data_IF_273666022573
#
_entry.id   IF_273666022573
#
_cell.length_a   1.000
_cell.length_b   1.000
_cell.length_c   1.000
_cell.angle_alpha   90.00
_cell.angle_beta   90.00
_cell.angle_gamma   90.00
#
_symmetry.space_group_name_H-M   'P 1'
#
loop_
_entity.id
_entity.type
_entity.pdbx_description
1 polymer ?
#
# COMPACT_ATOMS: atom_id res chain seq x y z
N UNK A 1 -5.51 -19.74 -43.75
CA UNK A 1 -6.58 -19.08 -42.69
C UNK A 1 -4.81 -19.43 -41.44
N UNK A 2 -4.06 -18.24 -41.13
CA UNK A 2 -3.12 -18.55 -40.11
C UNK A 2 -3.72 -18.61 -39.03
N UNK A 3 -3.73 -19.51 -38.14
CA UNK A 3 -4.09 -19.08 -36.97
C UNK A 3 -3.54 -17.94 -36.03
N UNK A 4 -4.10 -17.40 -35.25
CA UNK A 4 -3.99 -16.03 -34.59
C UNK A 4 -2.89 -16.53 -33.25
N UNK A 5 -2.31 -18.20 -33.40
CA UNK A 5 -1.60 -18.55 -32.32
C UNK A 5 -0.31 -18.21 -32.27
N UNK A 6 0.11 -18.57 -33.20
CA UNK A 6 1.44 -18.36 -33.94
C UNK A 6 2.50 -16.90 -33.41
N UNK A 7 1.43 -16.16 -33.00
CA UNK A 7 2.10 -14.67 -32.56
C UNK A 7 2.24 -14.61 -31.17
N UNK A 8 2.25 -15.45 -30.33
CA UNK A 8 2.17 -14.89 -29.29
C UNK A 8 3.33 -16.09 -28.25
N UNK A 9 4.22 -17.20 -29.18
CA UNK A 9 4.98 -18.02 -28.48
C UNK A 9 4.80 -18.94 -27.85
N UNK A 10 4.84 -20.07 -27.34
CA UNK A 10 4.25 -21.20 -26.33
C UNK A 10 3.71 -20.52 -25.29
N UNK A 11 2.85 -20.85 -24.23
CA UNK A 11 2.18 -20.44 -23.35
C UNK A 11 3.55 -20.68 -22.45
N UNK A 12 3.17 -20.31 -21.04
CA UNK A 12 4.19 -20.07 -19.94
C UNK A 12 4.23 -21.65 -18.89
N UNK A 13 5.50 -22.37 -18.86
CA UNK A 13 5.56 -23.04 -18.29
C UNK A 13 4.66 -23.41 -17.44
N UNK A 14 3.91 -24.48 -17.17
CA UNK A 14 2.67 -25.37 -16.60
C UNK A 14 1.20 -24.35 -16.83
N UNK A 15 1.37 -23.78 -17.83
CA UNK A 15 -0.14 -23.29 -18.21
C UNK A 15 -0.79 -24.15 -19.38
N UNK A 16 -1.83 -24.48 -19.53
CA UNK A 16 -2.72 -25.39 -20.51
C UNK A 16 -3.73 -24.71 -20.79
N UNK A 17 -4.07 -24.42 -22.35
CA UNK A 17 -5.36 -24.15 -22.94
C UNK A 17 -6.08 -25.06 -23.54
N UNK A 18 -7.14 -25.11 -23.01
CA UNK A 18 -8.56 -26.08 -22.59
C UNK A 18 -9.79 -24.77 -23.73
N UNK A 19 -10.66 -26.22 -24.32
CA UNK A 19 -11.93 -25.52 -24.49
C UNK A 19 -13.10 -26.10 -23.96
N UNK A 20 -14.12 -25.36 -23.56
CA UNK A 20 -15.31 -25.92 -23.31
C UNK A 20 -16.17 -26.53 -24.72
N UNK A 21 -17.23 -27.35 -24.28
CA UNK A 21 -17.95 -28.04 -25.46
C UNK A 21 -18.82 -26.98 -26.10
N UNK A 22 -19.04 -25.74 -25.28
CA UNK A 22 -19.61 -24.63 -26.18
C UNK A 22 -17.83 -23.83 -27.53
N UNK A 23 -17.24 -24.34 -27.56
CA UNK A 23 -16.30 -23.88 -28.11
C UNK A 23 -15.10 -22.57 -27.50
N UNK A 24 -15.44 -22.46 -26.31
CA UNK A 24 -14.94 -21.31 -25.66
C UNK A 24 -13.29 -21.73 -24.86
N UNK A 25 -12.81 -20.60 -25.31
CA UNK A 25 -11.58 -21.32 -24.66
C UNK A 25 -11.15 -20.65 -23.29
N UNK A 26 -10.42 -21.31 -22.06
CA UNK A 26 -9.71 -21.20 -20.93
C UNK A 26 -8.69 -21.39 -20.95
N UNK A 27 -7.93 -20.88 -19.96
CA UNK A 27 -6.16 -21.36 -19.45
C UNK A 27 -5.99 -21.88 -18.28
N UNK A 28 -5.55 -23.12 -17.96
CA UNK A 28 -5.22 -23.72 -16.61
C UNK A 28 -3.97 -23.53 -16.56
N UNK A 29 -3.58 -22.89 -14.90
CA UNK A 29 -2.67 -22.76 -14.63
C UNK A 29 -2.46 -24.05 -13.98
N UNK A 30 -1.83 -24.97 -14.01
CA UNK A 30 -1.27 -26.30 -12.72
C UNK A 30 -0.38 -26.15 -11.66
N UNK A 31 -0.30 -24.52 -12.11
CA UNK A 31 0.87 -24.77 -10.39
C UNK A 31 0.32 -23.76 -9.44
N UNK A 32 -0.57 -23.40 -9.61
CA UNK A 32 -1.52 -22.59 -8.51
C UNK A 32 -2.81 -22.85 -8.53
N UNK A 33 -3.34 -24.25 -9.73
CA UNK A 33 -4.43 -24.95 -9.78
C UNK A 33 -5.56 -23.80 -10.11
N UNK A 34 -5.56 -22.23 -10.45
CA UNK A 34 -6.29 -22.05 -11.19
C UNK A 34 -6.98 -21.93 -12.71
N UNK A 35 -8.01 -21.49 -12.75
CA UNK A 35 -8.55 -21.25 -14.38
C UNK A 35 -8.91 -20.06 -14.29
N UNK A 36 -8.72 -19.31 -15.86
CA UNK A 36 -9.09 -18.20 -16.39
C UNK A 36 -9.33 -18.34 -17.88
N UNK A 37 -10.07 -17.25 -18.22
CA UNK A 37 -10.32 -17.17 -19.60
C UNK A 37 -9.49 -16.69 -20.39
N UNK A 38 -8.58 -15.39 -20.13
CA UNK A 38 -7.73 -14.94 -20.78
C UNK A 38 -6.20 -15.24 -20.81
N UNK A 39 -5.71 -15.30 -21.72
CA UNK A 39 -4.47 -15.82 -22.43
C UNK A 39 -2.92 -15.34 -21.32
N UNK A 40 -2.46 -16.23 -20.52
CA UNK A 40 -1.35 -15.26 -19.87
C UNK A 40 -0.23 -15.06 -20.73
N UNK A 41 -0.12 -15.09 -21.86
CA UNK A 41 0.96 -14.47 -22.54
C UNK A 41 0.36 -12.69 -22.87
N UNK A 42 -0.74 -12.61 -22.49
CA UNK A 42 -1.69 -11.14 -22.80
C UNK A 42 -0.73 -10.40 -21.79
N UNK A 43 -0.87 -11.19 -20.26
CA UNK A 43 -0.71 -10.23 -19.04
C UNK A 43 0.38 -10.47 -18.47
N UNK A 44 0.88 -8.67 -18.57
CA UNK A 44 2.42 -8.35 -18.10
C UNK A 44 3.29 -7.32 -19.00
N UNK A 45 2.67 -6.50 -19.85
CA UNK A 45 2.97 -5.39 -21.06
C UNK A 45 2.56 -4.34 -19.80
N UNK A 46 3.51 -3.85 -19.33
CA UNK A 46 4.19 -2.93 -18.26
C UNK A 46 3.50 -1.37 -19.14
N UNK A 47 2.44 -0.87 -19.27
CA UNK A 47 1.62 0.00 -20.01
C UNK A 47 2.52 1.38 -18.74
N UNK A 48 3.34 1.68 -18.98
CA UNK A 48 3.79 2.75 -18.11
C UNK A 48 5.41 3.13 -18.82
N UNK A 49 5.15 3.39 -19.84
CA UNK A 49 5.99 4.64 -20.32
C UNK A 49 6.62 4.43 -21.45
N UNK A 50 5.74 3.90 -22.19
CA UNK A 50 5.56 3.86 -23.76
C UNK A 50 4.52 3.84 -24.70
N UNK A 51 3.72 4.76 -24.30
CA UNK A 51 2.69 5.29 -25.01
C UNK A 51 2.80 5.95 -26.22
N UNK A 52 3.43 5.06 -27.82
CA UNK A 52 3.50 5.98 -29.06
C UNK A 52 2.58 7.23 -29.24
N UNK A 53 3.48 8.05 -29.53
CA UNK A 53 2.43 9.59 -29.83
C UNK A 53 1.17 9.56 -30.51
N UNK A 54 0.30 10.28 -30.67
CA UNK A 54 -0.72 10.62 -31.24
C UNK A 54 -0.36 11.10 -32.77
N UNK A 55 -0.84 10.20 -33.69
CA UNK A 55 -1.04 10.34 -34.94
C UNK A 55 -1.01 11.93 -35.31
N UNK A 56 -0.36 12.29 -36.40
CA UNK A 56 -0.91 14.08 -36.49
C UNK A 56 -2.15 14.64 -36.09
N UNK A 57 -2.79 15.29 -35.90
CA UNK A 57 -3.58 16.39 -36.05
C UNK A 57 -4.65 15.12 -35.10
N UNK A 58 -4.55 14.41 -34.16
CA UNK A 58 -4.97 13.98 -33.21
C UNK A 58 -5.19 14.60 -31.71
N UNK A 59 -5.95 14.90 -30.67
CA UNK A 59 -6.03 15.55 -29.57
C UNK A 59 -6.91 14.39 -28.86
N UNK A 60 -6.48 14.38 -27.69
CA UNK A 60 -6.73 14.15 -26.25
C UNK A 60 -7.58 15.62 -25.56
N UNK A 61 -9.19 14.70 -25.33
CA UNK A 61 -9.60 15.81 -24.47
C UNK A 61 -10.55 14.48 -23.37
N UNK A 62 -11.23 15.12 -22.26
CA UNK A 62 -11.86 14.69 -21.26
C UNK A 62 -13.69 14.97 -21.52
N UNK A 63 -13.88 14.56 -21.20
CA UNK A 63 -16.30 14.76 -21.33
C UNK A 63 -16.20 15.19 -19.19
N UNK A 64 -17.44 16.26 -19.10
CA UNK A 64 -17.50 16.84 -18.08
C UNK A 64 -17.34 15.43 -16.72
N UNK A 65 -17.81 14.18 -17.34
CA UNK A 65 -17.64 12.77 -16.41
C UNK A 65 -16.45 12.68 -16.10
N UNK A 66 -15.05 12.97 -16.74
CA UNK A 66 -13.56 12.54 -16.51
C UNK A 66 -13.39 11.30 -18.00
N UNK A 67 -14.15 11.19 -18.88
CA UNK A 67 -14.32 10.31 -19.70
C UNK A 67 -13.49 10.38 -20.86
N UNK A 68 -12.56 10.17 -21.49
CA UNK A 68 -11.21 10.76 -22.43
C UNK A 68 -12.25 9.84 -23.65
N UNK A 69 -11.99 11.21 -24.57
CA UNK A 69 -12.60 10.80 -26.19
C UNK A 69 -11.17 11.76 -26.94
N UNK A 70 -11.53 11.48 -28.00
CA UNK A 70 -10.24 11.89 -29.23
C UNK A 70 -11.32 12.48 -30.20
N UNK A 71 -10.20 13.70 -30.82
CA UNK A 71 -10.46 14.82 -31.39
C UNK A 71 -9.50 14.36 -32.86
N UNK A 72 -9.96 14.15 -34.03
CA UNK A 72 -9.42 14.38 -35.12
C UNK A 72 -9.43 15.54 -35.74
N UNK A 73 -8.68 16.59 -35.52
CA UNK A 73 -8.72 17.93 -36.63
C UNK A 73 -8.47 17.50 -38.00
N UNK A 74 -7.86 16.54 -38.41
CA UNK A 74 -8.30 16.50 -39.93
C UNK A 74 -9.31 16.30 -40.90
N UNK A 75 -10.30 15.32 -39.82
CA UNK A 75 -11.51 14.76 -40.36
C UNK A 75 -12.51 15.80 -39.60
N UNK A 76 -12.29 16.56 -38.52
CA UNK A 76 -13.05 17.20 -37.83
C UNK A 76 -14.19 16.63 -37.02
N UNK A 77 -14.03 15.07 -36.82
CA UNK A 77 -14.56 14.04 -35.69
C UNK A 77 -14.22 14.04 -34.65
N UNK A 78 -14.89 13.52 -33.63
CA UNK A 78 -14.27 13.18 -32.36
C UNK A 78 -14.93 11.81 -32.04
N UNK A 79 -14.31 11.01 -31.86
CA UNK A 79 -14.22 9.46 -31.07
C UNK A 79 -13.94 8.63 -29.79
N UNK A 80 -14.30 7.89 -29.33
CA UNK A 80 -14.20 7.57 -28.31
C UNK A 80 -13.30 6.15 -28.21
N UNK A 81 -12.81 5.69 -29.31
CA UNK A 81 -12.03 5.10 -29.93
C UNK A 81 -10.49 5.67 -29.78
N UNK A 82 -9.34 4.64 -29.58
CA UNK A 82 -8.24 5.41 -29.48
C UNK A 82 -7.47 5.12 -30.83
N UNK A 83 -6.75 5.97 -31.49
CA UNK A 83 -6.63 5.91 -33.18
C UNK A 83 -5.05 5.20 -33.13
N UNK A 84 -4.68 4.75 -32.02
CA UNK A 84 -3.52 4.11 -31.75
C UNK A 84 -3.34 2.62 -32.19
N UNK A 85 -2.51 1.70 -33.16
CA UNK A 85 -2.42 0.54 -33.37
C UNK A 85 -2.27 -0.06 -32.00
N UNK A 86 -3.19 -0.98 -31.89
CA UNK A 86 -3.19 -1.93 -30.31
C UNK A 86 -3.69 -1.58 -29.09
N UNK A 87 -4.43 -0.04 -29.05
CA UNK A 87 -4.96 0.08 -28.11
C UNK A 87 -6.52 -0.56 -27.47
N UNK A 88 -6.46 -1.21 -26.20
CA UNK A 88 -8.17 -1.90 -26.07
C UNK A 88 -9.11 -1.00 -26.47
N UNK A 89 -10.07 -1.54 -26.89
CA UNK A 89 -11.43 -0.86 -26.71
C UNK A 89 -11.70 -1.53 -25.77
N UNK A 90 -12.47 -1.02 -24.96
CA UNK A 90 -13.37 -1.09 -24.17
C UNK A 90 -13.17 -0.46 -22.33
N UNK A 91 -14.82 0.14 -22.41
CA UNK A 91 -15.10 0.61 -21.31
C UNK A 91 -14.78 0.26 -19.67
N UNK A 92 -14.97 1.64 -18.81
CA UNK A 92 -14.34 1.64 -17.52
C UNK A 92 -14.77 0.52 -16.53
N UNK A 93 -14.03 0.14 -15.65
CA UNK A 93 -14.50 -0.80 -13.99
C UNK A 93 -15.22 -0.46 -13.28
N UNK A 94 -15.46 -1.12 -12.50
CA UNK A 94 -16.53 -1.04 -11.45
C UNK A 94 -16.37 -0.37 -10.57
N UNK A 95 -14.74 0.17 -10.15
CA UNK A 95 -14.38 0.60 -8.75
C UNK A 95 -13.57 1.64 -9.32
N UNK A 96 -14.03 2.65 -9.68
CA UNK A 96 -13.75 4.34 -10.11
C UNK A 96 -11.64 3.61 -10.64
N UNK A 97 -11.69 2.33 -10.85
CA UNK A 97 -10.17 2.37 -11.50
C UNK A 97 -9.95 2.24 -12.53
N UNK A 98 -9.01 2.80 -13.44
CA UNK A 98 -8.91 2.19 -15.41
C UNK A 98 -8.89 0.19 -15.12
N UNK A 99 -9.46 -0.30 -15.77
CA UNK A 99 -9.92 -1.64 -16.50
C UNK A 99 -8.51 -2.09 -16.62
N UNK A 100 -7.15 -1.50 -16.88
CA UNK A 100 -6.43 -2.35 -17.00
C UNK A 100 -5.34 -2.29 -15.91
N UNK A 101 -5.74 -1.30 -14.75
CA UNK A 101 -5.65 -1.53 -13.60
C UNK A 101 -5.96 -2.55 -12.94
N UNK A 102 -7.24 -2.47 -12.58
CA UNK A 102 -8.48 -3.76 -11.98
C UNK A 102 -8.15 -5.02 -12.55
N UNK A 103 -7.74 -5.09 -13.81
CA UNK A 103 -6.52 -6.28 -14.15
C UNK A 103 -5.31 -6.68 -13.97
N UNK A 104 -4.01 -5.70 -13.85
CA UNK A 104 -3.48 -5.99 -13.40
C UNK A 104 -3.23 -6.26 -11.54
N UNK A 105 -4.07 -5.52 -10.61
CA UNK A 105 -4.17 -6.01 -9.48
C UNK A 105 -4.94 -7.06 -9.25
N UNK A 106 -5.65 -8.27 -10.00
CA UNK A 106 -6.56 -8.93 -9.92
C UNK A 106 -4.71 -10.09 -10.05
N UNK A 107 -4.26 -10.08 -11.15
CA UNK A 107 -2.63 -10.70 -11.13
C UNK A 107 -2.05 -10.50 -10.07
N UNK A 108 -1.83 -9.38 -9.83
CA UNK A 108 -0.82 -8.85 -8.80
C UNK A 108 -1.05 -9.93 -7.37
N UNK A 109 -2.07 -10.18 -6.97
CA UNK A 109 -2.87 -10.35 -5.86
C UNK A 109 -2.79 -11.78 -6.37
N UNK A 110 -3.53 -12.71 -7.17
CA UNK A 110 -2.56 -13.96 -7.64
C UNK A 110 -1.31 -14.10 -7.77
N UNK A 111 -0.25 -13.63 -8.36
CA UNK A 111 0.60 -13.96 -8.32
C UNK A 111 1.39 -14.01 -6.43
N UNK A 112 1.02 -12.60 -5.80
CA UNK A 112 1.27 -12.58 -4.20
C UNK A 112 0.85 -13.79 -3.39
N UNK A 113 -0.27 -14.51 -3.87
CA UNK A 113 -0.91 -15.92 -3.23
C UNK A 113 -0.24 -17.00 -3.81
N UNK A 114 0.07 -17.13 -4.66
CA UNK A 114 0.81 -17.66 -5.61
C UNK A 114 2.72 -18.26 -4.82
N UNK A 115 2.85 -16.98 -4.32
CA UNK A 115 4.36 -16.76 -3.57
C UNK A 115 3.78 -17.13 -2.14
N UNK A 116 2.97 -17.32 -1.62
CA UNK A 116 3.04 -17.61 -0.43
C UNK A 116 2.23 -18.68 -0.07
N UNK A 117 1.75 -19.55 -1.25
CA UNK A 117 1.64 -21.03 -1.44
C UNK A 117 2.41 -22.05 -1.79
N UNK A 118 3.18 -21.28 -2.50
CA UNK A 118 4.50 -22.15 -2.62
C UNK A 118 5.79 -21.97 -1.44
N UNK A 119 5.56 -20.73 -0.99
CA UNK A 119 6.62 -20.56 0.49
C UNK A 119 6.05 -21.37 1.37
N UNK A 120 4.65 -22.01 1.47
CA UNK A 120 4.07 -22.57 2.51
C UNK A 120 5.01 -23.68 3.49
N UNK A 121 4.87 -23.69 4.57
CA UNK A 121 5.35 -24.71 5.25
C UNK A 121 4.64 -25.94 5.55
N UNK A 122 4.99 -26.92 5.78
CA UNK A 122 4.47 -27.97 6.38
C UNK A 122 3.83 -27.96 7.50
N UNK A 123 2.67 -28.86 8.34
CA UNK A 123 2.43 -28.60 9.74
C UNK A 123 1.69 -27.90 9.52
N UNK A 124 1.43 -27.05 10.87
CA UNK A 124 0.71 -25.97 11.75
C UNK A 124 1.37 -25.71 13.08
N UNK A 125 0.69 -24.24 13.33
CA UNK A 125 1.16 -23.87 14.46
C UNK A 125 0.12 -23.73 15.02
N UNK A 126 -0.10 -23.76 16.56
CA UNK A 126 -1.11 -23.70 17.18
C UNK A 126 -0.79 -22.36 18.39
N UNK A 127 -1.66 -21.49 17.80
CA UNK A 127 -1.65 -19.97 19.15
C UNK A 127 -3.53 -20.18 19.86
N UNK A 128 -2.64 -20.47 21.05
CA UNK A 128 -4.07 -20.52 22.19
C UNK A 128 -3.72 -19.47 23.12
N UNK A 129 -5.26 -18.59 23.12
CA UNK A 129 -5.25 -17.27 23.46
C UNK A 129 -6.71 -17.35 24.36
N UNK A 130 -6.70 -16.01 25.62
CA UNK A 130 -7.54 -16.12 26.16
C UNK A 130 -8.64 -14.73 25.56
N UNK A 131 -9.65 -14.41 25.30
CA UNK A 131 -10.37 -13.42 25.26
C UNK A 131 -10.22 -12.49 26.33
N UNK A 132 -10.07 -12.63 27.69
CA UNK A 132 -9.73 -11.34 28.26
C UNK A 132 -7.98 -10.81 28.10
N UNK A 133 -7.13 -11.20 27.88
CA UNK A 133 -5.82 -11.47 27.75
C UNK A 133 -5.49 -11.53 26.37
N UNK A 134 -5.93 -11.12 24.75
CA UNK A 134 -6.14 -11.38 23.97
C UNK A 134 -4.65 -10.90 23.27
N UNK A 135 -4.46 -10.07 23.53
CA UNK A 135 -3.15 -9.49 23.40
C UNK A 135 -2.21 -9.47 23.53
N UNK A 136 -1.69 -9.64 25.28
CA UNK A 136 -0.64 -10.25 25.64
C UNK A 136 -0.35 -11.82 25.36
N UNK A 137 -1.83 -12.75 25.12
CA UNK A 137 -1.73 -14.18 24.59
C UNK A 137 -0.59 -13.92 23.30
N UNK A 138 -1.26 -13.47 22.79
CA UNK A 138 -0.99 -13.20 21.16
C UNK A 138 -0.04 -12.66 21.09
N UNK A 139 0.65 -12.13 21.73
CA UNK A 139 2.13 -10.95 21.55
C UNK A 139 3.17 -12.51 22.04
N UNK A 140 3.01 -12.93 23.21
CA UNK A 140 3.84 -13.64 23.70
C UNK A 140 4.38 -14.94 22.35
N UNK A 141 3.11 -15.58 22.43
CA UNK A 141 3.33 -16.36 21.21
C UNK A 141 3.68 -16.18 20.19
N UNK A 142 3.23 -15.11 19.32
CA UNK A 142 4.18 -14.57 17.78
C UNK A 142 5.40 -14.07 18.35
N UNK A 143 5.89 -13.88 19.20
CA UNK A 143 6.98 -13.08 19.53
C UNK A 143 8.26 -14.50 19.69
N UNK A 144 7.53 -15.51 20.49
CA UNK A 144 8.41 -16.50 21.02
C UNK A 144 8.66 -17.30 19.77
N UNK A 145 7.31 -17.44 18.88
CA UNK A 145 7.89 -18.18 17.30
C UNK A 145 9.07 -18.01 16.71
N UNK A 146 9.47 -18.34 15.94
CA UNK A 146 10.52 -18.09 14.75
C UNK A 146 9.72 -17.71 13.31
N UNK A 147 10.13 -17.17 12.72
CA UNK A 147 9.26 -15.96 11.70
C UNK A 147 8.70 -16.83 10.49
N UNK A 148 9.37 -17.87 10.35
CA UNK A 148 9.77 -18.94 9.40
C UNK A 148 8.43 -19.38 9.51
N UNK A 149 8.12 -20.11 10.94
CA UNK A 149 7.33 -20.87 11.49
C UNK A 149 5.68 -20.37 11.27
N UNK A 150 5.72 -18.89 11.69
CA UNK A 150 4.19 -18.26 11.52
C UNK A 150 3.90 -18.43 9.81
N UNK A 151 4.92 -19.18 9.04
CA UNK A 151 4.12 -19.63 7.41
C UNK A 151 3.83 -20.33 7.66
N UNK A 152 3.54 -21.74 8.33
CA UNK A 152 2.73 -22.52 8.54
C UNK A 152 1.23 -22.24 8.51
N UNK A 153 0.44 -23.31 8.75
CA UNK A 153 -1.30 -22.73 8.69
C UNK A 153 -1.12 -23.02 10.06
N UNK A 154 -2.17 -21.43 10.60
CA UNK A 154 -2.53 -21.18 11.65
C UNK A 154 -3.84 -21.74 12.17
N UNK A 155 -4.03 -22.30 13.48
CA UNK A 155 -4.79 -23.09 13.85
C UNK A 155 -4.67 -22.48 15.08
N UNK A 156 -5.70 -21.53 15.61
CA UNK A 156 -6.35 -20.66 16.54
C UNK A 156 -6.86 -21.35 17.93
N UNK A 157 -6.97 -21.28 18.66
CA UNK A 157 -7.45 -21.75 20.23
C UNK A 157 -8.28 -20.88 20.86
N UNK A 158 -9.08 -20.61 21.13
CA UNK A 158 -9.78 -19.88 22.02
C UNK A 158 -9.94 -20.61 23.02
N UNK A 159 -9.37 -20.11 24.57
CA UNK A 159 -9.39 -21.32 25.99
C UNK A 159 -10.46 -21.40 26.36
N UNK A 160 -11.10 -22.52 26.56
CA UNK A 160 -12.49 -22.54 27.07
C UNK A 160 -13.42 -22.33 26.14
N UNK A 161 -13.03 -22.45 24.80
CA UNK A 161 -14.09 -23.02 23.72
C UNK A 161 -14.06 -23.80 22.61
N UNK A 162 -15.30 -24.56 22.84
CA UNK A 162 -14.89 -25.88 21.56
C UNK A 162 -15.17 -24.78 20.09
N UNK A 163 -14.30 -24.80 19.15
CA UNK A 163 -14.08 -24.31 18.02
C UNK A 163 -13.38 -25.28 17.31
N UNK A 164 -13.66 -25.53 16.22
CA UNK A 164 -13.08 -26.39 15.59
C UNK A 164 -12.69 -25.51 13.81
N UNK A 165 -11.83 -24.87 13.55
CA UNK A 165 -10.91 -23.82 13.02
C UNK A 165 -11.06 -23.95 11.40
N UNK A 166 -12.65 -24.38 11.00
CA UNK A 166 -12.34 -24.25 9.23
C UNK A 166 -12.03 -22.80 8.80
N UNK A 167 -11.68 -21.88 9.34
CA UNK A 167 -10.98 -20.41 9.25
C UNK A 167 -12.06 -19.37 9.61
N UNK A 168 -13.20 -19.90 10.64
CA UNK A 168 -13.95 -18.98 11.22
C UNK A 168 -13.09 -17.80 12.61
N UNK A 169 -12.78 -18.99 13.40
CA UNK A 169 -11.70 -18.74 14.76
C UNK A 169 -10.56 -18.18 14.49
N UNK A 170 -10.01 -18.30 13.26
CA UNK A 170 -8.74 -17.31 12.64
C UNK A 170 -9.31 -15.71 12.32
N UNK A 171 -10.14 -16.05 11.96
CA UNK A 171 -10.74 -14.66 11.40
C UNK A 171 -11.35 -13.77 12.35
N UNK A 172 -11.91 -14.19 13.14
CA UNK A 172 -12.23 -13.37 14.40
C UNK A 172 -10.97 -13.14 15.24
N UNK A 173 -9.55 -14.14 15.22
CA UNK A 173 -8.63 -13.46 15.95
C UNK A 173 -8.13 -12.66 15.54
N UNK A 174 -7.82 -12.49 13.59
CA UNK A 174 -7.23 -10.94 13.48
C UNK A 174 -8.20 -10.03 13.56
N UNK A 175 -9.60 -9.85 13.90
CA UNK A 175 -10.20 -9.03 13.75
C UNK A 175 -9.89 -8.42 15.06
N UNK A 176 -9.98 -9.23 16.63
CA UNK A 176 -9.96 -8.72 17.87
C UNK A 176 -9.23 -8.19 17.79
N UNK A 177 -7.42 -8.98 17.59
CA UNK A 177 -6.89 -8.64 17.88
C UNK A 177 -6.20 -6.86 17.21
N UNK A 178 -6.74 -6.85 15.81
CA UNK A 178 -6.65 -6.07 14.94
C UNK A 178 -7.00 -4.28 15.70
N UNK A 179 -7.98 -4.65 16.58
CA UNK A 179 -8.38 -3.23 17.63
C UNK A 179 -7.24 -3.51 18.59
N UNK A 180 -7.12 -4.51 19.45
CA UNK A 180 -6.36 -4.66 20.70
C UNK A 180 -4.94 -3.64 20.65
N UNK A 181 -4.34 -4.23 18.94
CA UNK A 181 -2.96 -3.40 18.78
C UNK A 181 -3.29 -1.70 19.02
N UNK A 182 -4.62 -0.96 18.44
CA UNK A 182 -4.95 0.17 18.32
C UNK A 182 -5.42 1.10 19.70
N UNK A 183 -4.99 0.16 21.24
CA UNK A 183 -5.69 0.65 22.78
C UNK A 183 -4.84 1.61 22.61
N UNK A 184 -5.07 2.71 23.41
CA UNK A 184 -4.53 3.93 23.72
C UNK A 184 -3.56 3.62 24.85
N UNK A 185 -4.06 3.32 25.55
CA UNK A 185 -3.22 2.36 26.44
C UNK A 185 -1.32 1.98 26.48
N UNK A 186 -1.24 1.24 25.22
CA UNK A 186 0.02 1.22 24.97
C UNK A 186 0.91 2.22 24.40
N UNK A 187 0.16 3.27 24.23
CA UNK A 187 0.65 4.53 23.41
C UNK A 187 1.68 3.84 22.57
N UNK A 188 1.00 3.53 21.55
CA UNK A 188 1.75 3.47 19.97
C UNK A 188 1.36 3.83 18.70
N UNK A 189 0.27 4.12 19.08
CA UNK A 189 -0.54 5.38 17.96
C UNK A 189 -1.24 6.15 18.47
N UNK A 190 -1.30 7.07 17.41
CA UNK A 190 -2.62 8.17 17.71
C UNK A 190 -3.26 8.60 16.05
N UNK A 191 -4.23 9.34 16.76
CA UNK A 191 -5.34 10.08 15.47
C UNK A 191 -4.18 10.82 15.06
N UNK A 192 -4.08 11.02 13.91
CA UNK A 192 -3.50 12.15 12.72
C UNK A 192 -4.59 13.36 12.75
N UNK A 193 -5.78 13.20 12.75
CA UNK A 193 -6.55 14.22 12.50
C UNK A 193 -7.87 13.96 13.58
N UNK A 194 -8.77 14.43 13.78
CA UNK A 194 -9.78 14.93 14.53
C UNK A 194 -10.82 14.11 14.47
N UNK A 195 -10.43 13.44 13.07
CA UNK A 195 -11.88 12.33 12.43
C UNK A 195 -10.55 10.90 12.69
N UNK A 196 -11.37 10.05 13.24
CA UNK A 196 -10.79 8.80 14.02
C UNK A 196 -11.03 7.46 13.01
N UNK A 197 -10.21 7.87 11.86
CA UNK A 197 -9.93 7.12 10.91
C UNK A 197 -8.63 7.12 10.40
N UNK A 198 -7.67 8.30 10.73
CA UNK A 198 -6.15 7.59 10.10
C UNK A 198 -5.20 8.05 11.14
N UNK A 199 -5.30 6.75 11.35
CA UNK A 199 -3.75 6.30 12.14
C UNK A 199 -2.43 6.21 12.21
N UNK A 200 -1.47 6.89 12.80
CA UNK A 200 -0.35 6.93 12.58
C UNK A 200 0.48 6.47 13.94
N UNK A 201 1.81 6.34 13.70
CA UNK A 201 2.56 6.15 15.08
C UNK A 201 2.60 7.21 15.95
N UNK A 202 2.82 7.27 17.47
CA UNK A 202 2.72 8.37 18.17
C UNK A 202 4.34 8.39 18.43
N UNK A 203 4.42 9.39 17.95
CA UNK A 203 6.36 9.55 18.23
C UNK A 203 6.44 10.09 19.94
N UNK A 204 5.70 10.15 21.02
CA UNK A 204 5.77 9.61 22.03
C UNK A 204 5.93 8.30 22.68
N UNK A 205 6.00 6.94 21.55
CA UNK A 205 5.63 5.27 21.55
C UNK A 205 6.87 5.59 22.65
N UNK A 206 7.89 6.08 22.83
CA UNK A 206 9.16 5.44 23.55
C UNK A 206 8.61 6.12 25.14
N UNK A 207 7.65 6.78 26.01
CA UNK A 207 7.19 6.20 27.08
C UNK A 207 6.99 5.01 27.40
N UNK A 208 6.54 3.92 26.22
CA UNK A 208 6.55 2.78 26.60
C UNK A 208 7.84 2.31 26.23
N UNK A 209 8.66 1.79 27.03
CA UNK A 209 9.92 0.98 27.40
C UNK A 209 9.93 -0.07 26.37
N UNK A 210 9.20 -0.94 26.09
CA UNK A 210 9.00 -1.64 25.06
C UNK A 210 8.27 -1.74 23.61
N UNK A 211 7.83 -0.23 23.63
CA UNK A 211 7.21 0.00 22.21
C UNK A 211 7.69 -0.61 20.80
N UNK A 212 9.15 -0.86 20.84
CA UNK A 212 9.70 -1.43 19.39
C UNK A 212 9.37 -2.95 19.24
N UNK A 213 9.29 -3.44 21.03
CA UNK A 213 8.87 -4.73 20.66
C UNK A 213 7.56 -5.02 20.13
N UNK A 214 6.85 -4.32 20.51
CA UNK A 214 4.95 -3.80 20.21
C UNK A 214 5.31 -3.67 18.93
N UNK A 215 5.89 -2.86 18.79
CA UNK A 215 6.28 -2.40 16.56
C UNK A 215 6.68 -3.74 15.90
N UNK A 216 7.32 -4.13 15.84
CA UNK A 216 8.10 -5.60 16.00
C UNK A 216 6.80 -7.12 15.82
N UNK A 217 5.67 -6.66 16.75
CA UNK A 217 5.09 -7.95 17.17
C UNK A 217 3.98 -7.41 16.32
N UNK A 218 3.60 -5.90 16.09
CA UNK A 218 2.15 -5.73 15.06
C UNK A 218 2.90 -5.84 13.71
N UNK A 219 4.31 -5.42 13.12
CA UNK A 219 5.05 -5.83 11.65
C UNK A 219 4.47 -7.47 11.32
N UNK A 220 4.80 -8.41 12.62
CA UNK A 220 4.60 -9.85 12.30
C UNK A 220 3.39 -9.59 12.21
N UNK A 221 2.35 -9.26 12.89
CA UNK A 221 1.07 -9.18 12.86
C UNK A 221 0.07 -9.42 11.82
N UNK A 222 0.86 -8.04 11.08
CA UNK A 222 0.48 -7.57 9.83
C UNK A 222 1.09 -8.63 8.14
N UNK A 223 1.72 -9.33 8.86
CA UNK A 223 2.59 -9.52 7.47
C UNK A 223 1.66 -10.97 7.95
N UNK A 224 1.98 -11.61 9.25
CA UNK A 224 0.73 -12.67 8.68
C UNK A 224 -0.75 -12.72 8.62
N UNK A 225 -1.81 -11.47 8.47
CA UNK A 225 -2.60 -11.07 7.80
C UNK A 225 -2.60 -11.15 6.33
N UNK A 226 -1.37 -10.74 5.83
CA UNK A 226 -1.41 -10.53 4.41
C UNK A 226 -0.92 -11.44 3.99
N UNK A 227 -0.47 -12.63 4.56
CA UNK A 227 0.46 -14.02 3.95
C UNK A 227 -1.06 -14.95 3.98
N UNK A 228 -1.43 -15.11 5.24
CA UNK A 228 -2.81 -16.17 5.81
C UNK A 228 -4.25 -15.46 4.37
N UNK A 229 -4.17 -14.00 4.49
CA UNK A 229 -5.55 -14.07 3.31
C UNK A 229 -6.38 -13.45 4.18
N UNK A 230 -6.28 -12.93 5.68
CA UNK A 230 -7.16 -12.27 6.83
C UNK A 230 -7.09 -10.80 6.73
N UNK A 231 -8.00 -10.30 6.89
CA UNK A 231 -8.49 -9.29 7.01
C UNK A 231 -8.30 -8.46 8.51
N UNK A 232 -7.84 -7.00 8.19
CA UNK A 232 -7.94 -6.52 9.61
C UNK A 232 -8.85 -5.39 9.49
N UNK A 233 -9.13 -5.04 11.16
CA UNK A 233 -10.25 -3.99 10.81
C UNK A 233 -10.40 -2.36 10.57
N UNK A 234 -8.57 -2.50 11.44
CA UNK A 234 -7.89 -1.17 10.88
C UNK A 234 -7.27 -0.70 9.87
N UNK A 235 -7.06 0.09 8.85
CA UNK A 235 -6.38 0.47 8.01
C UNK A 235 -5.05 1.67 8.65
N UNK A 236 -3.78 1.42 8.36
CA UNK A 236 -3.29 2.57 8.34
C UNK A 236 -3.07 3.23 7.26
N UNK A 237 -2.80 4.42 7.20
CA UNK A 237 -2.72 5.70 6.07
C UNK A 237 -2.03 5.02 4.74
N UNK A 238 -2.16 5.93 3.85
CA UNK A 238 -1.58 5.72 2.48
C UNK A 238 0.36 5.70 2.34
N UNK A 239 0.77 7.13 3.42
CA UNK A 239 1.94 7.07 3.75
C UNK A 239 2.85 6.25 4.14
N UNK A 240 1.97 5.62 5.38
CA UNK A 240 2.44 4.18 6.00
C UNK A 240 2.24 2.93 4.74
N UNK A 241 1.77 2.80 3.82
CA UNK A 241 2.26 1.66 3.01
C UNK A 241 2.82 1.73 1.98
N UNK A 242 3.15 3.34 1.68
CA UNK A 242 4.17 3.41 0.68
C UNK A 242 5.53 3.59 1.55
N UNK A 243 5.52 3.95 2.56
CA UNK A 243 6.95 3.48 3.34
C UNK A 243 7.08 2.05 3.35
N UNK A 244 6.15 1.19 3.68
CA UNK A 244 6.53 0.03 3.53
C UNK A 244 6.87 -0.84 2.12
N UNK A 245 6.73 -0.21 0.84
CA UNK A 245 6.92 -0.37 -0.14
C UNK A 245 8.04 -0.04 -0.92
N UNK A 246 9.02 0.75 0.46
CA UNK A 246 10.02 1.77 0.18
C UNK A 246 9.75 2.56 -1.05
N UNK A 247 8.83 3.26 -0.88
CA UNK A 247 8.24 4.19 -2.22
C UNK A 247 8.63 5.87 -1.66
N UNK A 248 9.47 6.56 -2.33
CA UNK A 248 9.60 8.22 -1.48
C UNK A 248 7.95 8.62 -1.43
N UNK A 249 7.81 9.28 -0.51
CA UNK A 249 6.78 9.92 0.02
C UNK A 249 6.63 11.42 -0.58
N UNK A 250 5.47 11.61 -0.91
CA UNK A 250 5.53 13.31 -1.95
C UNK A 250 4.62 14.16 -1.36
N UNK A 251 4.67 15.20 -1.33
CA UNK A 251 3.57 16.58 -0.97
C UNK A 251 2.45 16.23 -0.50
N UNK A 252 2.22 15.46 -1.34
CA UNK A 252 0.82 15.26 -1.15
C UNK A 252 0.27 14.08 -0.55
N UNK A 253 1.44 13.32 -0.04
CA UNK A 253 0.81 12.26 1.09
C UNK A 253 0.93 12.85 2.42
N UNK A 254 0.80 14.25 2.75
CA UNK A 254 0.90 14.50 4.22
C UNK A 254 -0.76 15.37 4.10
N UNK A 255 -1.47 15.25 2.85
CA UNK A 255 -2.79 16.13 2.95
C UNK A 255 -3.37 14.25 3.88
N UNK A 256 -3.62 13.31 3.87
CA UNK A 256 -3.98 12.43 3.90
C UNK A 256 -3.64 12.39 5.69
N UNK A 257 -2.63 12.97 6.13
CA UNK A 257 -2.32 12.92 7.55
C UNK A 257 -2.70 14.20 8.55
N UNK A 258 -2.25 15.28 7.69
CA UNK A 258 -2.30 16.56 8.29
C UNK A 258 -2.61 17.46 7.06
N UNK A 259 -4.09 17.59 6.62
CA UNK A 259 -5.03 18.60 5.62
C UNK A 259 -4.71 19.83 5.99
N UNK A 260 -4.55 20.37 7.09
CA UNK A 260 -4.20 21.66 7.39
C UNK A 260 -2.87 22.20 7.53
N UNK A 261 -1.92 21.38 7.42
CA UNK A 261 -0.43 21.49 7.20
C UNK A 261 -0.26 21.72 5.67
N UNK A 262 -0.40 20.04 5.07
CA UNK A 262 -0.44 20.45 3.71
C UNK A 262 -1.26 21.48 2.72
N UNK A 263 -2.13 22.37 3.56
CA UNK A 263 -2.90 23.77 2.92
C UNK A 263 -1.72 24.84 3.01
N UNK A 264 -1.25 24.34 4.51
CA UNK A 264 -0.01 26.10 4.56
C UNK A 264 1.13 25.25 3.59
N UNK A 265 1.63 24.81 3.26
CA UNK A 265 2.46 24.06 2.21
C UNK A 265 2.58 24.69 0.99
N UNK A 266 1.17 24.18 0.69
CA UNK A 266 0.16 24.86 -0.82
C UNK A 266 0.47 25.69 -0.90
N UNK A 267 0.10 26.74 -0.05
CA UNK A 267 -0.09 28.48 0.02
C UNK A 267 1.51 28.84 0.19
N UNK A 268 2.35 28.26 0.78
CA UNK A 268 3.76 28.95 0.61
C UNK A 268 4.27 28.97 -0.44
N UNK A 269 3.65 27.45 -0.99
CA UNK A 269 4.16 27.14 -2.84
C UNK A 269 3.67 28.32 -3.46
N UNK A 270 2.03 28.56 -3.61
CA UNK A 270 1.63 28.92 -4.90
C UNK A 270 1.48 30.67 -4.64
N UNK A 271 2.29 31.30 -3.12
CA UNK A 271 1.91 32.89 -3.06
C UNK A 271 3.69 33.00 -2.98
N UNK A 272 3.38 34.40 -2.98
CA UNK A 272 5.10 35.31 -3.15
C UNK A 272 5.12 35.61 -1.22
N UNK A 273 6.10 34.30 -0.66
CA UNK A 273 6.44 35.00 0.69
C UNK A 273 7.53 36.36 0.94
N UNK A 274 8.22 36.79 0.28
CA UNK A 274 8.64 37.85 0.30
C UNK A 274 8.15 39.14 0.51
N UNK A 275 6.62 39.39 -0.02
CA UNK A 275 5.75 40.08 0.11
C UNK A 275 5.23 39.94 1.31
N UNK A 276 4.87 39.15 1.99
CA UNK A 276 4.05 38.42 2.85
C UNK A 276 4.44 38.94 4.35
N UNK A 277 5.94 39.36 4.42
CA UNK A 277 6.51 39.38 5.55
C UNK A 277 6.59 38.32 6.72
N UNK A 278 6.52 36.73 6.10
CA UNK A 278 7.13 35.92 6.54
C UNK A 278 8.22 35.63 7.06
N UNK A 279 8.17 35.43 8.35
CA UNK A 279 9.38 35.24 9.44
C UNK A 279 9.88 33.48 9.62
N UNK A 280 10.08 32.67 7.78
CA UNK A 280 10.46 31.26 8.13
C UNK A 280 11.68 31.04 8.13
N UNK A 281 12.27 30.07 8.79
CA UNK A 281 13.25 29.70 8.56
C UNK A 281 13.49 27.98 8.60
N UNK A 282 14.68 27.78 8.90
CA UNK A 282 14.96 26.07 8.00
C UNK A 282 14.86 24.96 9.82
N UNK A 283 13.60 25.55 10.46
CA UNK A 283 13.59 24.96 11.65
C UNK A 283 12.45 24.79 11.96
N UNK A 284 12.12 23.75 13.12
CA UNK A 284 10.84 23.55 13.59
C UNK A 284 10.58 23.39 14.93
N UNK A 285 9.41 24.22 15.41
CA UNK A 285 9.75 23.93 16.54
C UNK A 285 8.14 22.44 16.77
N UNK A 286 8.21 21.55 17.75
CA UNK A 286 6.77 20.75 18.05
C UNK A 286 7.16 20.05 19.26
N UNK A 287 5.86 19.65 19.73
CA UNK A 287 5.51 19.73 21.18
C UNK A 287 5.64 18.21 21.87
N UNK A 288 6.53 17.15 22.17
CA UNK A 288 6.87 16.05 22.65
C UNK A 288 5.78 15.97 24.21
N UNK A 289 4.75 15.32 24.73
CA UNK A 289 4.88 15.29 26.12
C UNK A 289 4.69 16.40 26.91
N UNK A 290 4.74 17.31 26.28
CA UNK A 290 4.57 19.08 27.09
C UNK A 290 6.01 19.49 26.94
N UNK A 291 7.10 18.81 26.22
CA UNK A 291 8.27 19.61 25.96
C UNK A 291 7.99 20.00 24.36
N UNK A 292 8.90 21.35 24.22
CA UNK A 292 9.13 21.77 22.85
C UNK A 292 10.31 21.23 22.39
N UNK A 293 10.70 20.39 21.54
CA UNK A 293 11.64 20.19 20.89
C UNK A 293 11.97 20.98 19.34
N UNK A 294 13.19 21.76 19.47
CA UNK A 294 13.26 22.29 18.24
C UNK A 294 14.22 21.63 17.45
N UNK A 295 14.42 21.43 16.05
CA UNK A 295 14.82 21.16 15.54
C UNK A 295 14.75 21.86 14.07
N UNK A 296 16.65 21.95 13.97
CA UNK A 296 16.83 22.01 12.56
C UNK A 296 16.60 21.62 11.26
N UNK A 297 15.71 21.90 10.11
CA UNK A 297 15.47 21.31 9.23
C UNK A 297 16.79 20.58 8.15
N UNK A 298 18.17 21.58 8.35
CA UNK A 298 19.23 21.63 7.55
C UNK A 298 20.09 21.68 8.68
N UNK A 299 21.42 21.79 8.55
CA UNK A 299 22.56 22.32 9.18
C UNK A 299 22.52 23.73 8.88
N UNK A 300 22.70 24.29 10.28
CA UNK A 300 22.26 25.60 10.46
C UNK A 300 21.54 25.97 9.51
N UNK A 301 20.15 25.95 10.12
CA UNK A 301 18.66 25.92 9.36
C UNK A 301 18.15 27.48 10.07
N UNK A 302 18.53 27.12 11.24
CA UNK A 302 17.88 28.34 12.16
C UNK A 302 18.53 30.03 11.43
N UNK A 303 19.66 29.95 10.76
CA UNK A 303 20.19 31.42 10.57
C UNK A 303 20.19 31.60 8.70
N UNK A 304 19.23 30.26 8.52
CA UNK A 304 18.94 30.60 6.57
C UNK A 304 17.48 30.89 6.78
N UNK A 305 16.72 32.18 6.27
CA UNK A 305 15.52 32.84 6.22
C UNK A 305 14.97 32.20 4.77
N UNK A 306 13.53 31.48 5.18
CA UNK A 306 13.43 31.36 3.82
C UNK A 306 12.69 32.39 2.96
N UNK A 307 13.41 32.65 1.47
CA UNK A 307 12.95 33.44 0.91
C UNK A 307 12.24 32.81 -0.60
N UNK A 308 11.84 33.63 -1.49
CA UNK A 308 10.85 33.37 -2.40
C UNK A 308 12.12 32.25 -3.67
N UNK A 309 13.28 32.46 -3.23
CA UNK A 309 14.23 31.53 -4.21
C UNK A 309 14.68 30.39 -3.79
N UNK A 310 14.28 30.42 -2.31
CA UNK A 310 14.74 28.72 -1.88
C UNK A 310 13.32 28.15 -1.15
N UNK A 311 12.28 28.63 -1.10
CA UNK A 311 11.09 28.15 -0.27
C UNK A 311 10.86 26.83 -1.19
N UNK A 312 11.36 26.14 -2.37
CA UNK A 312 10.98 24.75 -3.07
C UNK A 312 11.63 23.75 -2.08
N UNK A 313 13.28 24.31 -1.54
CA UNK A 313 13.77 23.74 -0.75
C UNK A 313 13.58 23.28 0.48
N UNK A 314 12.98 24.54 1.06
CA UNK A 314 11.64 24.58 1.97
C UNK A 314 11.21 23.65 2.59
N UNK A 315 9.96 23.47 1.48
CA UNK A 315 8.73 22.85 1.32
C UNK A 315 9.61 21.27 1.02
N UNK A 316 10.12 20.87 0.56
CA UNK A 316 10.89 19.97 0.59
C UNK A 316 11.68 19.10 1.59
N UNK A 317 12.30 19.70 2.73
CA UNK A 317 12.83 19.43 3.56
C UNK A 317 12.07 19.10 4.87
N UNK A 318 11.17 20.17 5.07
CA UNK A 318 10.21 20.16 6.04
C UNK A 318 9.30 19.26 5.07
N UNK A 319 8.61 18.69 4.20
CA UNK A 319 8.31 17.17 3.65
C UNK A 319 8.98 16.28 4.02
N UNK A 320 10.09 16.24 3.93
CA UNK A 320 10.85 15.06 4.50
C UNK A 320 11.30 14.83 6.02
N UNK A 321 11.60 16.08 6.54
CA UNK A 321 11.26 15.83 8.32
C UNK A 321 9.69 14.98 8.66
N UNK A 322 8.78 15.98 7.92
CA UNK A 322 7.41 14.73 9.03
C UNK A 322 7.61 13.31 8.46
N UNK A 323 8.12 13.07 7.10
CA UNK A 323 7.82 11.57 6.51
C UNK A 323 9.02 10.65 7.26
N UNK A 324 10.18 11.79 8.40
CA UNK A 324 11.18 11.12 8.56
C UNK A 324 10.37 10.97 10.31
N UNK A 325 9.96 11.72 10.76
CA UNK A 325 9.56 12.06 12.16
C UNK A 325 8.26 11.26 12.64
N UNK A 326 7.48 11.39 11.20
CA UNK A 326 6.28 9.92 11.63
C UNK A 326 6.88 8.55 11.23
N UNK A 327 7.66 8.06 10.67
CA UNK A 327 8.29 6.43 10.02
C UNK A 327 9.64 6.28 10.50
N UNK A 328 10.57 7.22 10.63
CA UNK A 328 11.71 6.64 11.03
C UNK A 328 11.51 5.24 12.67
N UNK A 329 10.64 5.25 13.25
CA UNK A 329 10.53 4.51 14.45
C UNK A 329 10.24 3.27 13.63
N UNK A 330 9.38 3.17 12.51
CA UNK A 330 8.94 1.51 12.50
C UNK A 330 9.89 1.09 11.31
N UNK A 331 10.91 1.66 10.62
CA UNK A 331 12.16 1.54 9.27
C UNK A 331 13.10 0.48 9.81
N UNK A 332 13.11 0.30 11.22
CA UNK A 332 14.82 -0.49 11.63
C UNK A 332 13.80 -1.99 11.63
N UNK A 333 12.67 -2.24 12.09
CA UNK A 333 12.45 -3.94 12.42
C UNK A 333 11.73 -4.15 11.42
N UNK A 334 10.87 -3.54 10.30
CA UNK A 334 9.70 -4.06 9.52
C UNK A 334 10.02 -4.80 8.51
N UNK A 335 11.74 -4.35 7.90
CA UNK A 335 12.72 -4.58 6.96
C UNK A 335 13.45 -5.82 7.79
N UNK A 336 13.10 -6.54 8.54
CA UNK A 336 13.25 -7.76 9.09
C UNK A 336 12.71 -8.73 8.93
N UNK A 337 11.21 -8.38 8.62
CA UNK A 337 10.77 -9.87 8.22
C UNK A 337 10.80 -9.90 6.55
N UNK A 338 11.02 -9.20 6.00
CA UNK A 338 10.82 -9.25 4.64
C UNK A 338 12.21 -9.80 3.65
N UNK A 339 12.79 -10.95 3.52
CA UNK A 339 13.27 -11.52 2.75
C UNK A 339 14.79 -11.60 2.71
N UNK A 340 15.65 -11.74 3.83
CA UNK A 340 16.32 -12.31 4.04
C UNK A 340 16.49 -14.22 3.39
N UNK A 341 16.32 -14.33 2.19
CA UNK A 341 17.21 -15.61 1.88
C UNK A 341 18.23 -16.09 2.30
N UNK A 342 18.35 -17.32 2.95
CA UNK A 342 19.74 -17.83 3.20
C UNK A 342 19.21 -19.43 3.58
#
# INVERSE_FOLDING_TARGET
MIDDDDALGPLPAGWEKRKQPEGRVYYVNHKNRTTQWEDPRTQGQETGMDEPPLPDGWEIRLTEDGVRYFVDHNTRTTTFQDPRPGAPKGPKGVYRVPRAYERSFRWKLSQFRFLCQTNALPNHIKISVSRQTLFEDSYHQIMNAEAFALRRRLYIIFKGEEGLDYGGVSREWFFLLSHEVLNPMYCLFEYANKSNYSLQINPASYVNPDHLQYFKFIGRFIAMALYHGRFIYSGFTMPFYKRMLNKKLVMKDIESIDPEFYKSLVWIKENNIDECGLELYYSVDFEILGQVIHHELKEGGDKVRVGEDNKEEYIREHSNFENIFIFEMLTIEMRLCSLKQT
#
